data_IF_139530269805
#
_entry.id   IF_139530269805
#
_cell.length_a   1.000
_cell.length_b   1.000
_cell.length_c   1.000
_cell.angle_alpha   90.00
_cell.angle_beta   90.00
_cell.angle_gamma   90.00
#
_symmetry.space_group_name_H-M   'P 1'
#
loop_
_entity.id
_entity.type
_entity.pdbx_description
1 polymer ?
#
# COMPACT_ATOMS: atom_id res chain seq x y z
N UNK A 1 -5.24 -12.97 -12.19
CA UNK A 1 -4.28 -13.59 -11.10
C UNK A 1 -4.74 -15.11 -10.78
N UNK A 2 -4.57 -15.84 -9.97
CA UNK A 2 -5.08 -17.16 -9.87
C UNK A 2 -6.04 -16.89 -8.62
N UNK A 3 -6.29 -17.61 -8.36
CA UNK A 3 -8.11 -17.27 -7.19
C UNK A 3 -7.10 -17.12 -6.07
N UNK A 4 -6.87 -15.94 -5.33
CA UNK A 4 -6.01 -15.46 -3.78
C UNK A 4 -7.21 -15.34 -2.63
N UNK A 5 -6.69 -15.63 -1.91
CA UNK A 5 -8.08 -15.13 -0.68
C UNK A 5 -7.49 -13.91 -0.28
N UNK A 6 -6.16 -13.30 -0.49
CA UNK A 6 -6.14 -12.24 0.61
C UNK A 6 -4.85 -12.31 -0.57
N UNK A 7 -4.29 -11.23 -0.74
CA UNK A 7 -3.16 -10.23 -1.37
C UNK A 7 -2.91 -9.12 -0.41
N UNK A 8 -1.23 -8.99 0.16
CA UNK A 8 -1.03 -8.55 0.92
C UNK A 8 0.42 -8.21 0.01
N UNK A 9 0.52 -6.75 -0.26
CA UNK A 9 1.19 -5.87 -1.42
C UNK A 9 2.24 -4.32 -0.13
N UNK A 10 3.59 -4.42 -0.30
CA UNK A 10 3.72 -3.22 0.57
C UNK A 10 4.95 -3.13 -0.86
N UNK A 11 5.39 -1.80 -0.77
CA UNK A 11 6.75 -1.25 -0.69
C UNK A 11 6.80 -1.55 -3.13
N UNK A 12 5.21 -0.77 -2.97
CA UNK A 12 4.87 -1.39 -4.67
C UNK A 12 4.54 0.13 -5.20
N UNK A 13 4.81 1.24 -4.83
CA UNK A 13 4.20 2.81 -5.16
C UNK A 13 5.74 3.78 -4.84
N UNK A 14 7.16 3.12 -5.27
CA UNK A 14 8.37 3.89 -5.35
C UNK A 14 8.64 4.54 -7.05
N UNK A 15 8.06 3.37 -8.00
CA UNK A 15 8.39 4.04 -9.08
C UNK A 15 7.03 4.01 -9.69
N UNK A 16 6.54 5.10 -10.75
CA UNK A 16 5.41 5.22 -11.50
C UNK A 16 4.95 4.40 -12.40
N UNK A 17 5.93 3.75 -13.35
CA UNK A 17 5.33 2.96 -14.01
C UNK A 17 4.53 1.60 -13.77
N UNK A 18 5.56 1.14 -12.32
CA UNK A 18 6.27 -0.02 -11.58
C UNK A 18 4.55 -0.09 -10.95
N UNK A 19 4.09 1.16 -10.22
CA UNK A 19 2.93 1.79 -9.19
C UNK A 19 1.21 1.58 -10.29
N UNK A 20 1.59 2.07 -10.93
CA UNK A 20 0.68 1.84 -12.08
C UNK A 20 0.21 0.86 -12.32
N UNK A 21 1.06 -0.18 -12.82
CA UNK A 21 0.88 -1.58 -13.10
C UNK A 21 0.44 -2.90 -12.21
N UNK A 22 1.47 -2.25 -10.64
CA UNK A 22 0.71 -2.59 -9.81
C UNK A 22 -0.98 -2.34 -9.14
N UNK A 23 -0.86 -1.53 -9.21
CA UNK A 23 -2.35 -0.99 -9.27
C UNK A 23 -3.25 -1.69 -10.03
N UNK A 24 -3.26 -1.59 -11.25
CA UNK A 24 -3.77 -2.51 -11.80
C UNK A 24 -3.76 -3.75 -12.09
N UNK A 25 -3.12 -4.45 -11.33
CA UNK A 25 -2.85 -6.20 -11.34
C UNK A 25 -3.92 -5.78 -10.17
N UNK A 26 -3.50 -5.69 -8.96
CA UNK A 26 -4.55 -5.64 -7.72
C UNK A 26 -6.01 -5.41 -7.63
N UNK A 27 -6.27 -3.96 -8.79
CA UNK A 27 -7.99 -4.08 -9.50
C UNK A 27 -8.39 -4.99 -9.43
N UNK A 28 -7.76 -5.93 -10.22
CA UNK A 28 -8.05 -7.26 -11.06
C UNK A 28 -8.17 -8.17 -10.10
N UNK A 29 -7.45 -8.20 -9.52
CA UNK A 29 -7.60 -9.80 -8.16
C UNK A 29 -8.84 -9.24 -6.91
N UNK A 30 -9.09 -7.74 -7.08
CA UNK A 30 -9.48 -7.59 -6.01
C UNK A 30 -11.32 -7.89 -7.01
N UNK A 31 -11.68 -7.26 -7.96
CA UNK A 31 -12.25 -8.17 -8.85
C UNK A 31 -12.90 -9.31 -8.80
N UNK A 32 -11.46 -10.24 -8.86
CA UNK A 32 -12.02 -11.12 -8.87
C UNK A 32 -12.35 -12.19 -7.51
N UNK A 33 -12.30 -11.27 -6.75
CA UNK A 33 -12.69 -11.33 -5.02
C UNK A 33 -11.78 -11.74 -4.16
N UNK A 34 -10.92 -11.46 -4.29
CA UNK A 34 -9.61 -11.38 -3.51
C UNK A 34 -9.53 -10.25 -2.57
N UNK A 35 -9.56 -10.32 -1.09
CA UNK A 35 -8.95 -9.52 -0.39
C UNK A 35 -7.57 -8.51 -0.74
N UNK A 36 -7.75 -7.59 -0.73
CA UNK A 36 -6.47 -6.90 -1.26
C UNK A 36 -6.28 -5.87 0.10
N UNK A 37 -4.69 -5.84 0.60
CA UNK A 37 -4.16 -5.18 1.60
C UNK A 37 -2.85 -4.58 1.16
N UNK A 38 -2.72 -3.02 1.44
CA UNK A 38 -1.47 -2.54 0.89
C UNK A 38 -1.01 -1.63 2.13
N UNK A 39 -0.01 -2.14 2.31
CA UNK A 39 0.88 -0.91 3.30
C UNK A 39 2.14 0.37 2.70
N UNK A 40 1.37 1.27 3.42
CA UNK A 40 2.36 2.43 2.24
C UNK A 40 2.58 3.60 3.69
N UNK A 41 3.94 4.28 3.46
CA UNK A 41 4.16 5.21 4.54
C UNK A 41 3.74 6.66 3.66
N UNK A 42 3.21 6.74 2.56
CA UNK A 42 2.52 7.59 2.13
C UNK A 42 3.60 7.88 0.84
N UNK A 43 4.14 7.31 0.31
CA UNK A 43 4.69 7.96 -1.46
C UNK A 43 4.12 8.32 -2.55
N UNK A 44 5.26 9.18 -3.30
CA UNK A 44 4.44 9.84 -4.36
C UNK A 44 3.79 9.32 -5.10
N UNK A 45 3.48 7.81 -5.63
CA UNK A 45 2.79 6.98 -6.42
C UNK A 45 1.69 6.55 -5.77
N UNK A 46 1.18 6.72 -3.97
CA UNK A 46 0.81 5.86 -3.56
C UNK A 46 -1.14 6.48 -4.46
N UNK A 47 -1.98 5.58 -4.62
CA UNK A 47 -3.51 6.12 -5.12
C UNK A 47 -4.07 7.28 -3.99
N UNK A 48 -4.56 8.02 -4.10
CA UNK A 48 -5.70 8.89 -3.03
C UNK A 48 -6.78 8.62 -2.95
N UNK A 49 -7.36 7.58 -3.91
CA UNK A 49 -8.98 7.00 -3.74
C UNK A 49 -9.11 5.63 -3.94
N UNK A 50 -10.36 5.31 -3.86
CA UNK A 50 -10.51 3.70 -3.79
C UNK A 50 -10.05 2.62 -2.88
N UNK A 51 -9.55 3.33 -1.68
CA UNK A 51 -8.51 2.67 -0.76
C UNK A 51 -9.47 3.11 1.07
N UNK A 52 -9.50 2.29 1.74
CA UNK A 52 -9.92 2.61 2.92
C UNK A 52 -8.52 2.24 4.02
N UNK A 53 -8.75 3.08 5.23
CA UNK A 53 -7.64 3.31 5.79
C UNK A 53 -8.07 2.07 6.92
N UNK A 54 -7.44 0.99 6.81
CA UNK A 54 -7.38 0.08 8.14
C UNK A 54 -6.63 -0.12 9.39
N UNK A 55 -5.15 0.88 8.55
CA UNK A 55 -4.62 1.14 10.60
C UNK A 55 -3.20 2.09 10.06
N UNK A 56 -3.34 2.69 11.12
CA UNK A 56 -1.61 3.17 11.17
C UNK A 56 -1.12 3.13 11.98
N UNK A 57 0.69 2.59 12.06
CA UNK A 57 1.55 2.37 12.49
C UNK A 57 2.75 3.53 12.87
N UNK A 58 2.83 3.79 14.15
CA UNK A 58 4.73 4.79 14.05
C UNK A 58 5.42 4.08 14.39
N UNK A 59 6.06 3.73 13.39
CA UNK A 59 7.73 3.53 14.00
C UNK A 59 8.57 4.14 14.15
N UNK A 60 9.06 3.72 15.28
CA UNK A 60 10.37 4.50 15.77
C UNK A 60 11.54 4.51 14.92
N UNK A 61 12.12 5.47 14.96
CA UNK A 61 13.44 5.23 13.47
C UNK A 61 14.53 5.79 14.39
N UNK A 62 16.08 5.16 14.24
CA UNK A 62 17.26 5.48 15.18
C UNK A 62 17.40 7.35 14.59
N UNK A 63 17.56 7.79 15.82
CA UNK A 63 18.01 9.19 15.15
C UNK A 63 19.46 9.45 14.53
N UNK A 64 19.72 8.49 13.63
CA UNK A 64 21.21 9.12 13.56
C UNK A 64 21.24 9.35 11.44
N UNK A 65 19.73 9.40 11.38
CA UNK A 65 19.83 9.56 9.70
C UNK A 65 19.37 10.58 9.21
N UNK A 66 17.55 10.82 9.55
CA UNK A 66 16.96 11.91 9.29
C UNK A 66 16.29 12.60 10.39
N UNK A 67 15.61 13.46 9.96
CA UNK A 67 14.92 14.55 10.38
C UNK A 67 13.69 15.05 11.03
N UNK A 68 12.83 13.91 10.89
CA UNK A 68 11.75 13.51 11.76
C UNK A 68 11.56 12.17 12.08
N UNK A 69 11.38 12.46 13.46
CA UNK A 69 11.31 12.25 15.19
C UNK A 69 10.78 10.31 14.79
N UNK A 70 9.26 10.00 14.01
CA UNK A 70 8.44 8.82 13.65
C UNK A 70 8.95 8.57 12.07
N UNK A 71 8.74 7.43 11.32
CA UNK A 71 8.15 7.02 10.26
C UNK A 71 6.23 7.02 10.71
N UNK A 72 5.45 7.25 9.87
CA UNK A 72 4.33 7.15 10.08
C UNK A 72 3.92 5.76 8.66
N UNK A 73 3.42 5.03 9.23
CA UNK A 73 3.06 3.76 8.24
C UNK A 73 1.86 3.32 8.12
N UNK A 74 1.35 2.91 6.98
CA UNK A 74 -0.35 2.91 7.11
C UNK A 74 -0.73 1.95 6.30
N UNK A 75 -1.96 0.83 6.98
CA UNK A 75 -2.21 0.11 6.38
C UNK A 75 -3.60 0.15 5.34
N UNK A 76 -4.17 -0.29 4.56
CA UNK A 76 -5.44 0.06 3.53
C UNK A 76 -6.16 -0.70 2.79
N UNK A 77 -7.35 -0.68 3.08
CA UNK A 77 -7.64 -2.04 2.20
C UNK A 77 -7.91 -1.17 0.75
N UNK A 78 -8.03 -2.23 -0.14
CA UNK A 78 -8.55 -1.44 -2.02
C UNK A 78 -10.32 -1.98 -1.44
N UNK A 79 -10.59 -0.80 -2.33
CA UNK A 79 -12.42 -0.58 -2.71
C UNK A 79 -12.26 -1.73 -4.09
N UNK A 80 -13.15 -2.13 -3.97
CA UNK A 80 -14.26 -2.85 -4.78
C UNK A 80 -14.08 -1.70 -6.06
#
# INVERSE_FOLDING_TARGET
>A
PQAFDLICAGDVFYEGPMAEAMLAWLKQARAAGAEVRVGDPGRTYFPKEGLSLLAEYRVPTTRELEDQEVKRTRVWALEA
#
